data_IF_093413110681
#
_entry.id   IF_093413110681
#
_cell.length_a   1.000
_cell.length_b   1.000
_cell.length_c   1.000
_cell.angle_alpha   90.00
_cell.angle_beta   90.00
_cell.angle_gamma   90.00
#
_symmetry.space_group_name_H-M   'P 1'
#
loop_
_entity.id
_entity.type
_entity.pdbx_description
1 polymer ?
#
# COMPACT_ATOMS: atom_id res chain seq x y z
N UNK A 1 -20.49 45.52 9.22
CA UNK A 1 -21.03 44.08 9.38
C UNK A 1 -20.24 43.27 7.68
N UNK A 2 -18.88 43.12 7.78
CA UNK A 2 -18.32 42.82 6.71
C UNK A 2 -18.69 41.72 6.06
N UNK A 3 -19.14 41.57 4.78
CA UNK A 3 -19.41 40.51 3.89
C UNK A 3 -18.05 39.99 3.55
N UNK A 4 -17.36 38.48 4.01
CA UNK A 4 -16.57 37.57 3.24
C UNK A 4 -16.87 37.24 1.65
N UNK A 5 -15.96 37.38 0.93
CA UNK A 5 -16.28 37.10 -0.44
C UNK A 5 -16.27 35.92 -0.64
N UNK A 6 -17.57 35.05 -1.25
CA UNK A 6 -17.66 33.94 -1.83
C UNK A 6 -16.43 33.04 -2.51
N UNK A 7 -16.26 32.14 -2.28
CA UNK A 7 -15.12 31.19 -3.01
C UNK A 7 -15.49 30.86 -4.22
N UNK A 8 -14.92 30.67 -5.02
CA UNK A 8 -15.49 30.30 -6.48
C UNK A 8 -15.50 29.35 -6.45
N UNK A 9 -17.07 28.62 -7.49
CA UNK A 9 -16.88 27.38 -7.58
C UNK A 9 -15.84 27.05 -8.44
N UNK A 10 -15.39 25.58 -7.68
CA UNK A 10 -14.03 24.77 -8.27
C UNK A 10 -14.65 24.14 -10.06
N UNK A 11 -13.78 24.87 -10.39
CA UNK A 11 -13.84 24.14 -12.19
C UNK A 11 -13.73 22.88 -12.16
N UNK A 12 -14.56 22.20 -12.75
CA UNK A 12 -15.16 20.96 -13.08
C UNK A 12 -13.31 20.30 -13.59
N UNK A 13 -13.01 19.43 -13.21
CA UNK A 13 -11.81 18.83 -12.70
C UNK A 13 -11.58 17.94 -13.97
N UNK A 14 -10.83 17.88 -15.52
CA UNK A 14 -11.44 16.84 -16.04
C UNK A 14 -11.37 15.58 -15.49
N UNK A 15 -11.67 14.60 -15.80
CA UNK A 15 -12.25 13.06 -15.96
C UNK A 15 -10.43 12.85 -15.18
N UNK A 16 -10.01 12.31 -14.38
CA UNK A 16 -8.63 12.11 -13.39
C UNK A 16 -8.79 10.53 -14.42
N UNK A 17 -7.27 10.45 -15.11
CA UNK A 17 -7.33 9.10 -15.72
C UNK A 17 -7.14 7.61 -14.90
N UNK A 18 -6.99 8.18 -13.81
CA UNK A 18 -6.81 7.12 -12.37
C UNK A 18 -7.80 7.46 -11.30
N UNK A 19 -9.00 6.36 -11.18
CA UNK A 19 -10.21 6.26 -10.22
C UNK A 19 -10.18 4.71 -9.59
N UNK A 20 -9.60 4.83 -8.58
CA UNK A 20 -9.67 3.34 -7.79
C UNK A 20 -10.39 2.67 -7.45
N UNK A 21 -11.82 3.25 -7.24
CA UNK A 21 -13.33 2.83 -7.07
C UNK A 21 -13.72 2.86 -8.45
N UNK A 22 -13.71 2.84 -9.47
CA UNK A 22 -14.29 2.90 -10.77
C UNK A 22 -12.97 1.39 -11.01
N UNK A 23 -12.07 1.18 -10.68
CA UNK A 23 -11.15 0.13 -11.32
C UNK A 23 -11.41 -0.72 -10.07
N UNK A 24 -11.66 -0.73 -9.38
CA UNK A 24 -11.37 -1.32 -8.25
C UNK A 24 -13.05 -2.67 -8.34
N UNK A 25 -14.13 -1.09 -8.22
CA UNK A 25 -15.36 -2.45 -8.53
C UNK A 25 -15.62 -3.59 -9.53
N UNK A 26 -15.21 -3.67 -10.88
CA UNK A 26 -15.37 -4.89 -11.42
C UNK A 26 -15.00 -6.16 -10.48
N UNK A 27 -14.14 -6.13 -9.50
CA UNK A 27 -13.48 -6.92 -9.08
C UNK A 27 -14.00 -7.54 -7.76
N UNK A 28 -14.66 -6.38 -7.14
CA UNK A 28 -15.03 -5.98 -5.71
C UNK A 28 -16.20 -6.78 -5.83
N UNK A 29 -17.42 -6.44 -6.69
CA UNK A 29 -18.84 -6.67 -6.82
C UNK A 29 -18.82 -8.06 -8.00
N UNK A 30 -18.15 -8.69 -8.82
CA UNK A 30 -18.33 -9.63 -9.51
C UNK A 30 -17.81 -11.21 -8.87
N UNK A 31 -18.10 -12.30 -9.73
CA UNK A 31 -17.80 -13.98 -9.14
C UNK A 31 -16.69 -13.68 -8.97
N UNK A 32 -15.72 -13.17 -8.90
CA UNK A 32 -14.02 -13.06 -8.83
C UNK A 32 -13.34 -12.81 -7.49
N UNK A 33 -15.06 -12.19 -6.38
CA UNK A 33 -14.43 -12.01 -5.23
C UNK A 33 -14.26 -13.41 -4.05
N UNK A 34 -14.44 -14.78 -4.97
CA UNK A 34 -15.09 -15.87 -4.15
C UNK A 34 -15.99 -15.81 -3.18
N UNK A 35 -16.54 -15.35 -3.23
CA UNK A 35 -18.55 -15.29 -2.68
C UNK A 35 -18.13 -14.69 -1.50
N UNK A 36 -16.71 -13.49 -1.40
CA UNK A 36 -17.18 -12.56 -0.12
C UNK A 36 -17.41 -11.34 -0.57
N UNK A 37 -17.90 -10.68 0.60
CA UNK A 37 -18.46 -9.13 0.13
C UNK A 37 -16.98 -8.48 0.69
N UNK A 38 -17.02 -7.16 -0.40
CA UNK A 38 -15.51 -6.31 -0.14
C UNK A 38 -16.31 -5.20 0.10
N UNK A 39 -15.38 -4.20 0.43
CA UNK A 39 -15.47 -2.77 1.01
C UNK A 39 -14.54 -2.03 0.41
N UNK A 40 -14.88 -0.65 0.14
CA UNK A 40 -13.58 -0.11 -0.77
C UNK A 40 -14.37 1.52 0.40
N UNK A 41 -13.17 1.78 0.52
CA UNK A 41 -13.69 3.60 1.80
C UNK A 41 -11.99 4.09 0.98
N UNK A 42 -12.44 5.20 0.80
CA UNK A 42 -11.51 6.55 0.46
C UNK A 42 -11.18 7.45 1.06
N UNK A 43 -9.87 7.89 1.32
CA UNK A 43 -10.11 9.76 2.00
C UNK A 43 -8.79 10.07 0.70
N UNK A 44 -8.39 11.33 0.83
CA UNK A 44 -7.99 11.99 0.21
C UNK A 44 -6.42 11.65 -0.20
N UNK A 45 -6.06 10.52 0.40
CA UNK A 45 -4.56 10.17 0.44
C UNK A 45 -4.43 8.52 -0.12
N UNK A 46 -5.27 7.59 0.32
CA UNK A 46 -5.40 6.30 -0.08
C UNK A 46 -7.35 5.83 -0.19
N UNK A 47 -7.10 4.98 -0.82
CA UNK A 47 -8.41 3.81 -1.03
C UNK A 47 -7.99 2.57 -0.73
N UNK A 48 -8.43 2.56 0.24
CA UNK A 48 -8.65 1.10 1.23
C UNK A 48 -9.39 -0.03 0.56
N UNK A 49 -8.97 -1.40 0.13
CA UNK A 49 -10.03 -2.22 -0.14
C UNK A 49 -10.04 -3.29 0.41
N UNK A 50 -10.77 -3.91 1.27
CA UNK A 50 -10.69 -5.15 2.09
C UNK A 50 -12.12 -6.05 2.13
N UNK A 51 -12.03 -7.29 2.62
CA UNK A 51 -12.76 -8.54 2.53
C UNK A 51 -13.94 -7.93 3.79
N UNK A 52 -15.25 -8.01 3.78
CA UNK A 52 -15.70 -7.44 5.48
C UNK A 52 -15.51 -8.88 5.81
N UNK A 53 -15.75 -8.05 7.44
CA UNK A 53 -15.14 -9.53 8.06
C UNK A 53 -13.78 -10.18 8.27
N UNK A 54 -12.74 -9.76 7.34
CA UNK A 54 -11.36 -9.85 7.31
C UNK A 54 -11.12 -8.96 8.78
N UNK A 55 -10.09 -10.47 9.16
CA UNK A 55 -9.14 -9.55 10.46
C UNK A 55 -7.44 -9.42 9.76
N UNK A 56 -6.79 -8.13 10.18
CA UNK A 56 -5.71 -8.33 9.91
C UNK A 56 -4.62 -7.97 11.31
N UNK A 57 -3.40 -8.82 11.18
CA UNK A 57 -2.67 -9.11 12.09
C UNK A 57 -1.92 -7.99 12.57
N UNK A 58 -1.71 -7.63 13.78
CA UNK A 58 -1.48 -6.19 14.56
C UNK A 58 0.15 -5.97 13.88
N UNK A 59 0.69 -7.14 13.13
CA UNK A 59 2.05 -6.68 12.06
C UNK A 59 2.22 -7.94 11.22
N UNK A 60 3.21 -7.68 10.20
CA UNK A 60 3.88 -8.83 9.40
C UNK A 60 4.75 -8.20 8.27
N UNK A 61 4.85 -8.92 7.46
CA UNK A 61 5.37 -8.86 6.59
C UNK A 61 4.64 -7.80 5.05
N UNK A 62 4.53 -6.52 4.46
CA UNK A 62 3.97 -6.15 3.60
C UNK A 62 4.44 -5.91 2.59
N UNK A 63 3.91 -6.29 1.49
CA UNK A 63 4.17 -5.90 -0.07
C UNK A 63 3.84 -4.42 -0.17
N UNK A 64 4.77 -4.05 -0.81
CA UNK A 64 4.49 -2.48 -1.80
C UNK A 64 4.78 -2.61 -3.19
N UNK A 65 3.92 -2.64 -3.96
CA UNK A 65 3.99 -2.11 -5.45
C UNK A 65 4.41 -0.81 -5.52
N UNK A 66 5.21 -0.52 -6.47
CA UNK A 66 5.51 1.02 -7.29
C UNK A 66 4.74 1.42 -8.83
N UNK A 67 4.80 2.46 -9.11
CA UNK A 67 4.02 2.62 -10.30
C UNK A 67 4.64 3.79 -10.67
N UNK A 68 4.82 3.94 -12.28
CA UNK A 68 4.43 5.53 -12.87
C UNK A 68 2.92 5.78 -12.88
N UNK A 69 2.66 7.13 -12.77
CA UNK A 69 1.48 7.57 -13.18
C UNK A 69 0.49 7.05 -14.52
N UNK A 70 1.47 6.66 -15.38
CA UNK A 70 0.92 6.48 -16.45
C UNK A 70 0.49 4.98 -16.09
N UNK A 71 1.29 4.23 -15.78
CA UNK A 71 0.93 2.73 -15.23
C UNK A 71 0.41 2.49 -13.99
N UNK A 72 0.22 3.53 -13.79
CA UNK A 72 -1.09 3.25 -11.82
C UNK A 72 -2.43 2.21 -12.49
N UNK A 73 -2.86 2.97 -13.67
CA UNK A 73 -4.46 1.82 -13.94
C UNK A 73 -4.23 0.71 -14.37
N UNK A 74 -3.32 0.14 -15.09
CA UNK A 74 -3.03 -1.17 -15.53
C UNK A 74 -2.26 -2.08 -14.41
N UNK A 75 -2.03 -0.96 -13.65
CA UNK A 75 -1.28 -2.12 -12.17
C UNK A 75 -1.87 -2.18 -11.40
N UNK A 76 -2.99 -1.47 -11.43
CA UNK A 76 -3.95 -1.53 -10.14
C UNK A 76 -5.14 -2.72 -10.76
N UNK A 77 -5.57 -2.69 -11.60
CA UNK A 77 -6.17 -3.84 -12.45
C UNK A 77 -5.62 -5.34 -12.37
N UNK A 78 -4.22 -5.15 -12.70
CA UNK A 78 -3.28 -6.69 -12.64
C UNK A 78 -3.44 -6.90 -11.23
N UNK A 79 -3.11 -6.20 -10.13
CA UNK A 79 -2.91 -6.52 -8.95
C UNK A 79 -3.86 -6.46 -8.20
N UNK A 80 -4.99 -6.08 -8.16
CA UNK A 80 -6.66 -6.10 -8.41
C UNK A 80 -7.04 -7.75 -7.95
N UNK A 81 -6.98 -7.89 -9.86
CA UNK A 81 -6.91 -9.43 -10.39
C UNK A 81 -6.74 -10.45 -9.62
N UNK A 82 -5.60 -10.19 -8.93
CA UNK A 82 -4.57 -11.12 -8.00
C UNK A 82 -5.34 -11.23 -6.45
N UNK A 83 -5.32 -9.75 -5.91
CA UNK A 83 -5.80 -9.65 -4.67
C UNK A 83 -7.04 -10.23 -3.87
N UNK A 84 -8.24 -9.85 -4.82
CA UNK A 84 -9.27 -9.79 -4.65
C UNK A 84 -9.79 -11.63 -4.27
N UNK A 85 -9.39 -12.09 -5.75
CA UNK A 85 -9.57 -13.94 -5.51
C UNK A 85 -8.95 -14.35 -4.13
N UNK A 86 -7.80 -14.15 -3.75
CA UNK A 86 -7.12 -14.72 -2.46
C UNK A 86 -8.20 -13.95 -0.94
N UNK A 87 -8.61 -13.12 -1.37
CA UNK A 87 -8.88 -12.41 0.04
C UNK A 87 -8.34 -11.51 0.57
N UNK A 88 -7.30 -10.69 0.42
CA UNK A 88 -5.86 -10.47 0.66
C UNK A 88 -6.49 -8.80 0.80
N UNK A 89 -6.11 -8.15 1.90
CA UNK A 89 -6.00 -6.73 1.79
C UNK A 89 -5.55 -5.97 1.34
N UNK A 90 -5.80 -4.25 0.68
CA UNK A 90 -4.74 -3.58 -0.04
C UNK A 90 -4.74 -2.36 0.54
N UNK A 91 -4.10 -1.13 -0.23
CA UNK A 91 -4.30 0.09 0.30
C UNK A 91 -3.89 0.21 -1.36
N UNK A 92 -4.67 1.47 -1.90
CA UNK A 92 -3.80 2.18 -3.32
C UNK A 92 -3.77 3.75 -2.86
N UNK A 93 -2.51 4.36 -3.63
CA UNK A 93 -2.93 5.97 -3.98
C UNK A 93 -4.21 6.18 -4.30
N UNK A 94 -5.24 7.57 -4.04
CA UNK A 94 -6.36 7.82 -4.06
C UNK A 94 -6.67 8.32 -5.26
N UNK A 95 -5.92 8.95 -5.65
CA UNK A 95 -6.05 9.92 -7.23
C UNK A 95 -4.68 9.98 -7.76
N UNK A 96 -4.56 10.40 -9.60
CA UNK A 96 -3.78 10.83 -9.85
C UNK A 96 -2.34 11.63 -9.82
N UNK A 97 -3.26 12.65 -8.93
CA UNK A 97 -2.19 13.49 -8.14
C UNK A 97 -1.67 12.76 -6.95
N UNK A 98 -2.03 11.91 -6.03
CA UNK A 98 -1.53 11.76 -5.22
C UNK A 98 -0.06 10.62 -5.68
N UNK A 99 -0.41 9.32 -6.82
CA UNK A 99 0.48 8.99 -7.56
C UNK A 99 1.80 10.15 -8.01
N UNK A 100 1.15 11.02 -8.63
CA UNK A 100 2.24 11.92 -8.96
C UNK A 100 3.12 12.40 -7.85
N UNK A 101 2.55 12.69 -6.35
CA UNK A 101 3.13 12.98 -5.81
C UNK A 101 3.82 12.20 -4.99
N UNK A 102 3.73 10.59 -5.12
CA UNK A 102 4.51 9.63 -4.30
C UNK A 102 5.64 9.74 -5.18
N UNK A 103 5.38 9.70 -6.49
CA UNK A 103 7.09 9.82 -7.39
C UNK A 103 7.80 11.45 -7.58
N UNK A 104 6.96 12.49 -7.07
CA UNK A 104 8.02 13.44 -6.66
C UNK A 104 9.31 13.60 -6.05
N UNK A 105 10.42 14.17 -6.33
CA UNK A 105 11.25 14.29 -5.69
C UNK A 105 11.26 14.97 -4.21
N UNK A 106 10.07 15.68 -4.11
CA UNK A 106 9.77 16.51 -2.99
C UNK A 106 9.02 15.76 -2.25
N UNK A 107 8.62 14.18 -2.20
CA UNK A 107 8.08 13.53 -1.11
C UNK A 107 9.16 13.11 -0.10
N UNK A 108 8.07 12.58 1.23
CA UNK A 108 9.12 11.59 1.95
C UNK A 108 9.98 10.53 0.91
N UNK A 109 11.18 10.11 1.64
CA UNK A 109 11.81 9.43 0.99
C UNK A 109 11.41 7.63 1.18
N UNK A 110 11.29 7.55 3.19
CA UNK A 110 10.82 6.57 3.75
C UNK A 110 9.32 5.91 3.15
N UNK A 111 8.58 6.52 2.27
CA UNK A 111 7.38 6.52 1.69
C UNK A 111 7.36 6.61 0.46
N UNK A 112 8.08 7.11 -0.71
CA UNK A 112 8.22 7.29 -1.88
C UNK A 112 7.80 6.01 -2.46
N UNK A 113 7.29 6.07 -3.74
CA UNK A 113 6.85 4.74 -4.55
C UNK A 113 6.40 4.27 -4.03
N UNK A 114 5.64 4.18 -3.10
CA UNK A 114 4.86 2.83 -2.55
C UNK A 114 3.46 3.08 -2.89
N UNK A 115 2.91 3.09 -3.77
CA UNK A 115 1.55 3.22 -5.10
C UNK A 115 0.58 2.11 -4.69
N UNK A 116 0.33 0.60 -4.14
CA UNK A 116 -0.19 -0.12 -3.32
C UNK A 116 0.84 -0.35 -2.27
N UNK A 117 0.06 -0.73 -1.15
CA UNK A 117 0.52 -1.79 0.22
C UNK A 117 -0.44 -3.08 0.45
N UNK A 118 -0.04 -4.04 0.30
CA UNK A 118 -0.71 -5.42 0.27
C UNK A 118 -0.30 -5.79 1.94
N UNK A 119 -1.48 -6.09 2.30
CA UNK A 119 -1.39 -6.62 3.34
C UNK A 119 -2.05 -8.63 3.85
N UNK A 120 -0.86 -9.20 3.55
CA UNK A 120 -1.24 -10.74 4.31
C UNK A 120 -1.50 -11.09 4.89
N UNK A 121 -3.07 -12.21 5.16
CA UNK A 121 -2.73 -12.00 6.72
C UNK A 121 -2.24 -13.27 7.51
N UNK A 122 -0.98 -13.63 7.02
CA UNK A 122 -0.48 -14.91 7.14
C UNK A 122 -0.17 -16.17 6.82
N UNK A 123 -1.41 -16.51 6.12
CA UNK A 123 -2.57 -17.46 5.87
C UNK A 123 -1.70 -17.49 4.38
N UNK A 124 -1.63 -16.80 3.65
CA UNK A 124 -0.66 -16.81 2.54
C UNK A 124 0.45 -17.71 2.29
N UNK A 125 0.92 -18.01 1.27
CA UNK A 125 2.59 -18.06 0.70
C UNK A 125 2.66 -17.03 0.45
N UNK A 126 3.58 -16.28 0.80
CA UNK A 126 4.59 -14.72 0.89
C UNK A 126 5.20 -15.28 -0.17
N UNK A 127 5.95 -16.12 -0.77
CA UNK A 127 7.43 -16.28 -1.90
C UNK A 127 6.02 -16.42 -3.00
N UNK A 128 4.98 -17.16 -3.04
CA UNK A 128 4.04 -17.59 -3.89
C UNK A 128 3.56 -15.96 -4.80
N UNK A 129 2.91 -15.09 -3.79
CA UNK A 129 2.30 -14.36 -3.72
C UNK A 129 2.89 -13.09 -4.63
N UNK A 130 4.31 -12.83 -4.11
CA UNK A 130 5.27 -11.88 -4.46
C UNK A 130 5.72 -12.39 -6.05
N UNK A 131 5.74 -13.68 -5.76
CA UNK A 131 6.53 -14.08 -7.52
C UNK A 131 4.87 -13.80 -8.98
N UNK A 132 3.69 -14.19 -7.91
CA UNK A 132 2.75 -13.58 -9.00
C UNK A 132 2.70 -12.24 -9.53
N UNK A 133 2.51 -11.43 -8.02
CA UNK A 133 2.53 -9.83 -7.97
C UNK A 133 3.60 -9.45 -9.12
N UNK A 134 5.15 -10.13 -9.50
CA UNK A 134 6.21 -9.60 -10.02
C UNK A 134 6.09 -9.84 -11.31
N UNK A 135 5.28 -11.33 -11.89
CA UNK A 135 5.23 -11.58 -12.91
C UNK A 135 4.00 -10.42 -13.74
N UNK A 136 2.67 -10.63 -13.21
CA UNK A 136 2.18 -9.73 -13.34
C UNK A 136 1.97 -8.36 -13.60
N UNK A 137 3.00 -7.90 -13.14
CA UNK A 137 3.81 -6.42 -12.94
C UNK A 137 4.99 -6.44 -14.12
N UNK A 138 5.94 -7.43 -14.62
CA UNK A 138 6.51 -7.33 -15.17
C UNK A 138 6.17 -7.01 -16.51
N UNK A 139 7.99 -5.55 -17.35
CA UNK A 139 7.75 -4.47 -17.89
C UNK A 139 7.23 -3.12 -17.98
N UNK A 140 5.88 -3.34 -16.93
CA UNK A 140 5.65 -1.72 -16.59
C UNK A 140 6.78 -1.02 -15.91
N UNK A 141 6.83 0.34 -15.80
CA UNK A 141 7.67 1.74 -15.48
C UNK A 141 7.46 1.60 -13.98
N UNK A 142 8.07 1.42 -12.68
CA UNK A 142 7.76 2.31 -11.59
C UNK A 142 9.31 2.28 -11.09
N UNK A 143 9.39 3.16 -9.95
CA UNK A 143 10.67 3.75 -8.77
C UNK A 143 11.16 2.95 -7.75
N UNK A 144 11.95 2.56 -8.01
CA UNK A 144 12.56 1.71 -6.83
C UNK A 144 11.95 2.50 -5.54
N UNK A 145 11.19 1.92 -4.29
CA UNK A 145 11.10 2.09 -3.33
C UNK A 145 12.41 1.85 -2.58
N UNK A 146 12.78 2.95 -1.99
CA UNK A 146 14.41 3.08 -1.13
C UNK A 146 14.48 2.22 0.49
N UNK A 147 13.04 2.43 0.67
CA UNK A 147 12.79 1.90 2.37
C UNK A 147 12.31 0.45 2.67
N UNK A 148 12.25 -0.24 1.39
CA UNK A 148 11.85 -1.46 0.88
C UNK A 148 13.26 -2.43 0.05
N UNK A 149 12.80 -3.83 0.86
CA UNK A 149 13.76 -4.56 -0.22
C UNK A 149 13.04 -5.09 -1.47
N UNK A 150 13.55 -5.17 -2.98
CA UNK A 150 13.09 -5.60 -3.59
C UNK A 150 12.67 -7.35 -3.98
N UNK A 151 11.77 -7.67 -4.29
CA UNK A 151 11.60 -8.97 -4.23
C UNK A 151 12.57 -9.87 -5.45
N UNK A 152 13.15 -9.12 -6.68
CA UNK A 152 13.62 -9.60 -7.43
C UNK A 152 14.46 -7.99 -8.20
N UNK A 153 15.77 -7.96 -8.62
CA UNK A 153 16.10 -7.02 -9.40
C UNK A 153 15.73 -6.59 -10.74
N UNK A 154 14.92 -5.39 -10.62
CA UNK A 154 14.33 -4.92 -11.72
C UNK A 154 12.81 -4.94 -11.16
N UNK A 155 12.52 -5.30 -9.81
CA UNK A 155 11.29 -5.48 -9.54
C UNK A 155 10.19 -4.27 -9.68
N UNK A 156 8.93 -4.33 -9.17
CA UNK A 156 7.98 -3.12 -8.73
C UNK A 156 7.44 -3.73 -7.33
N UNK A 157 7.70 -5.12 -7.30
CA UNK A 157 7.27 -5.55 -5.49
C UNK A 157 8.75 -5.61 -4.90
N UNK A 158 8.38 -4.71 -4.37
CA UNK A 158 9.23 -4.72 -2.79
C UNK A 158 8.46 -5.14 -1.68
N UNK A 159 9.28 -5.11 -0.57
CA UNK A 159 8.73 -5.65 0.92
C UNK A 159 8.96 -5.50 1.96
N UNK A 160 8.85 -5.26 3.09
CA UNK A 160 9.57 -5.05 4.19
C UNK A 160 8.54 -5.39 5.34
N UNK A 161 9.15 -5.40 6.58
CA UNK A 161 8.11 -5.96 8.09
C UNK A 161 7.76 -4.77 8.37
N UNK A 162 6.62 -4.92 9.16
CA UNK A 162 6.38 -3.40 9.96
C UNK A 162 4.61 -3.69 10.54
N UNK A 163 3.68 -3.08 11.10
CA UNK A 163 3.08 -2.87 12.08
C UNK A 163 1.56 -2.31 11.27
N UNK A 164 0.63 -3.38 10.67
CA UNK A 164 -0.45 -3.08 10.01
C UNK A 164 -1.65 -2.08 10.35
N UNK A 165 -1.76 -2.11 11.82
CA UNK A 165 -2.02 -1.00 12.26
C UNK A 165 -1.30 -0.09 12.87
N UNK A 166 -1.63 1.73 12.71
CA UNK A 166 -0.89 2.16 14.00
C UNK A 166 -1.74 2.15 15.26
N UNK A 167 -0.28 1.23 16.12
CA UNK A 167 -0.59 1.30 17.62
C UNK A 167 0.39 1.58 18.31
N UNK A 168 0.51 3.37 17.85
CA UNK A 168 2.14 4.40 18.14
C UNK A 168 1.77 4.11 19.53
N UNK A 169 3.12 4.48 19.99
CA UNK A 169 3.74 4.07 21.55
C UNK A 169 3.86 5.05 21.54
N UNK A 170 3.92 6.33 23.27
CA UNK A 170 4.18 7.46 23.33
C UNK A 170 5.80 7.20 24.57
N UNK A 171 6.36 7.53 23.05
CA UNK A 171 7.86 7.58 23.59
C UNK A 171 8.12 8.31 24.47
N UNK A 172 9.79 8.54 25.26
CA UNK A 172 9.77 9.13 26.47
C UNK A 172 10.04 10.80 25.95
N UNK A 173 10.35 11.10 24.80
CA UNK A 173 10.58 12.66 24.22
C UNK A 173 9.30 13.37 24.05
N UNK A 174 7.89 12.48 24.36
CA UNK A 174 6.73 13.04 24.16
C UNK A 174 6.24 12.54 22.62
N UNK A 175 7.16 12.00 21.79
CA UNK A 175 6.25 11.55 20.48
C UNK A 175 6.17 10.12 20.15
N UNK A 176 5.20 10.06 19.84
CA UNK A 176 3.96 9.08 19.48
C UNK A 176 5.19 8.18 18.33
N UNK A 177 5.68 6.88 18.33
CA UNK A 177 6.16 6.45 17.70
C UNK A 177 5.79 5.35 17.24
N UNK A 178 5.53 4.39 15.09
CA UNK A 178 4.79 3.63 15.31
C UNK A 178 5.93 2.11 15.91
N UNK A 179 5.48 1.09 16.57
CA UNK A 179 6.42 0.05 16.96
C UNK A 179 5.76 -1.17 16.47
N UNK A 180 6.42 -2.56 16.38
CA UNK A 180 6.08 -3.78 15.83
C UNK A 180 6.74 -4.76 17.36
N UNK A 181 6.62 -5.84 17.17
CA UNK A 181 6.94 -6.91 18.42
C UNK A 181 8.33 -7.66 17.39
N UNK A 182 9.28 -8.13 18.19
CA UNK A 182 10.21 -8.79 17.37
C UNK A 182 10.64 -10.20 18.06
N UNK A 183 11.12 -11.14 17.40
CA UNK A 183 11.45 -11.90 17.62
C UNK A 183 11.06 -12.98 19.02
N UNK A 184 10.93 -11.88 20.12
CA UNK A 184 11.16 -12.40 21.17
C UNK A 184 10.04 -11.41 21.61
N UNK A 185 9.01 -11.42 20.86
CA UNK A 185 7.20 -10.46 21.74
C UNK A 185 8.00 -9.02 22.25
N UNK A 186 8.71 -8.56 22.19
CA UNK A 186 9.46 -7.23 22.67
C UNK A 186 8.82 -5.99 21.60
N UNK A 187 8.47 -5.09 22.02
CA UNK A 187 7.92 -4.49 21.73
C UNK A 187 9.23 -3.13 21.27
N UNK A 188 9.69 -3.32 19.79
CA UNK A 188 11.11 -2.36 19.25
C UNK A 188 10.13 -1.33 18.22
N UNK A 189 11.00 -0.14 18.23
CA UNK A 189 10.08 0.89 17.07
C UNK A 189 10.62 0.55 15.65
N UNK A 190 8.92 0.48 15.19
CA UNK A 190 9.04 0.45 13.44
C UNK A 190 9.67 1.38 12.93
N UNK A 191 11.29 1.29 12.37
CA UNK A 191 11.82 2.59 12.13
C UNK A 191 11.82 2.86 10.77
N UNK A 192 11.39 3.85 10.14
CA UNK A 192 11.16 4.47 8.86
C UNK A 192 12.33 4.85 8.17
N UNK A 193 13.07 4.70 7.85
CA UNK A 193 14.01 5.00 6.93
C UNK A 193 14.02 4.65 5.56
N UNK A 194 15.08 5.99 4.93
CA UNK A 194 15.07 6.13 3.07
C UNK A 194 15.91 4.66 2.90
N UNK A 195 16.15 3.70 3.81
CA UNK A 195 16.32 2.52 3.04
C UNK A 195 16.30 1.68 4.04
N UNK A 196 16.12 0.63 3.81
CA UNK A 196 16.00 -1.11 4.15
C UNK A 196 16.77 -1.30 5.61
N UNK A 197 15.77 -1.40 6.56
CA UNK A 197 16.05 -1.27 7.89
C UNK A 197 14.97 -2.66 8.15
N UNK A 198 15.31 -3.80 8.48
CA UNK A 198 13.97 -5.00 9.47
C UNK A 198 14.18 -4.41 10.77
N UNK A 199 13.25 -5.10 11.40
CA UNK A 199 13.48 -5.33 12.74
C UNK A 199 14.57 -6.59 12.81
N UNK A 200 15.22 -6.46 14.18
CA UNK A 200 16.03 -7.68 14.30
C UNK A 200 15.40 -8.75 14.81
N UNK A 201 15.94 -9.89 14.47
CA UNK A 201 15.93 -11.31 14.42
C UNK A 201 14.55 -11.94 13.55
N UNK A 202 13.98 -10.97 12.65
CA UNK A 202 12.73 -11.27 11.54
C UNK A 202 13.63 -12.04 10.57
N UNK A 203 13.61 -13.30 10.64
CA UNK A 203 14.01 -13.67 9.23
C UNK A 203 13.59 -13.08 7.99
N UNK A 204 14.14 -13.30 7.30
CA UNK A 204 14.04 -12.69 5.42
C UNK A 204 12.77 -13.84 5.12
N UNK A 205 12.16 -13.57 4.77
CA UNK A 205 10.61 -14.35 4.01
C UNK A 205 11.25 -15.25 2.75
N UNK A 206 12.19 -14.90 1.94
CA UNK A 206 12.65 -15.34 0.79
C UNK A 206 13.99 -15.87 0.71
N UNK A 207 14.84 -16.00 2.04
CA UNK A 207 16.25 -16.62 1.96
C UNK A 207 15.89 -17.90 2.75
#
# INVERSE_FOLDING_TARGET
MDQVPGHPPRADRPASPFDPVALLTPFTQGRATGGRAWRITCDDLWCQAEPVGGELPGQGWKIHVSATPAGAAEILRKVAGILVPLGIAFKVAASAERVRALVSRQYDRASAGKFITVYPDGGHNLAALAAELHEATARLPGPRILSDRPFRPGSLVHYRYGGFRAAPVLGDNGVYRPTVEDAAGRRVPDVREPWYTPPAGIPDPFE
#
